data_IF_934250810330
#
_entry.id   IF_934250810330
#
_cell.length_a   1.000
_cell.length_b   1.000
_cell.length_c   1.000
_cell.angle_alpha   90.00
_cell.angle_beta   90.00
_cell.angle_gamma   90.00
#
_symmetry.space_group_name_H-M   'P 1'
#
loop_
_entity.id
_entity.type
_entity.pdbx_description
1 polymer ?
#
# COMPACT_ATOMS: atom_id res chain seq x y z
N UNK A 1 -1.52 22.23 -9.27
CA UNK A 1 -0.59 20.88 -8.61
C UNK A 1 -1.51 19.74 -8.80
N UNK A 2 -0.44 18.66 -9.54
CA UNK A 2 -1.11 17.44 -10.00
C UNK A 2 -1.71 16.74 -8.32
N UNK A 3 -2.61 15.97 -8.38
CA UNK A 3 -2.52 15.43 -6.93
C UNK A 3 -1.41 14.30 -6.29
N UNK A 4 -0.90 13.35 -7.13
CA UNK A 4 0.70 12.58 -7.34
C UNK A 4 1.22 13.58 -6.47
N UNK A 5 1.49 14.03 -7.59
CA UNK A 5 2.74 15.49 -7.00
C UNK A 5 2.42 16.35 -5.36
N UNK A 6 1.29 16.75 -5.52
CA UNK A 6 0.95 16.94 -4.22
C UNK A 6 1.23 16.16 -2.59
N UNK A 7 0.63 15.15 -2.88
CA UNK A 7 1.15 14.05 -2.02
C UNK A 7 2.36 13.40 -1.69
N UNK A 8 3.41 13.08 -2.71
CA UNK A 8 4.98 13.33 -2.45
C UNK A 8 5.42 14.45 -2.14
N UNK A 9 4.97 15.96 -1.81
CA UNK A 9 5.57 17.24 -1.81
C UNK A 9 4.76 17.27 0.03
N UNK A 10 3.64 16.63 0.80
CA UNK A 10 2.95 17.14 1.18
C UNK A 10 2.94 16.33 2.50
N UNK A 11 3.42 14.59 2.39
CA UNK A 11 2.80 13.36 2.70
C UNK A 11 4.30 13.72 4.38
N UNK A 12 3.94 13.22 5.77
CA UNK A 12 5.11 12.96 6.00
C UNK A 12 5.88 11.83 6.17
N UNK A 13 6.90 11.52 6.64
CA UNK A 13 8.12 10.42 6.23
C UNK A 13 7.43 9.34 6.62
N UNK A 14 6.45 9.06 7.51
CA UNK A 14 5.16 7.58 7.93
C UNK A 14 4.01 7.73 6.99
N UNK A 15 3.97 8.36 6.29
CA UNK A 15 2.33 8.43 5.73
C UNK A 15 2.12 7.69 4.88
N UNK A 16 1.64 7.03 4.79
CA UNK A 16 0.95 5.88 3.83
C UNK A 16 0.09 6.48 2.64
N UNK A 17 0.82 6.59 1.38
CA UNK A 17 -0.25 7.04 0.59
C UNK A 17 -1.50 6.02 -0.30
N UNK A 18 -2.12 6.33 -0.38
CA UNK A 18 -3.43 5.28 -0.52
C UNK A 18 -4.19 6.19 -1.54
N UNK A 19 -4.08 5.47 -2.83
CA UNK A 19 -4.70 6.53 -3.98
C UNK A 19 -6.09 5.57 -4.83
N UNK A 20 -7.03 6.35 -5.04
CA UNK A 20 -8.17 5.67 -5.36
C UNK A 20 -8.13 5.54 -7.06
N UNK A 21 -8.27 4.71 -7.74
CA UNK A 21 -8.18 4.39 -8.98
C UNK A 21 -9.71 3.83 -9.46
N UNK A 22 -10.31 3.72 -8.20
CA UNK A 22 -12.16 3.13 -8.75
C UNK A 22 -13.08 3.84 -8.50
N UNK A 23 -13.59 4.69 -8.67
CA UNK A 23 -14.86 5.57 -8.32
C UNK A 23 -16.14 4.62 -8.06
N UNK A 24 -16.39 3.28 -8.56
CA UNK A 24 -18.35 3.06 -8.45
C UNK A 24 -18.73 2.23 -7.30
N UNK A 25 -17.98 3.01 -5.91
CA UNK A 25 -18.09 2.55 -4.28
C UNK A 25 -17.37 3.46 -3.67
N UNK A 26 -18.15 4.86 -3.10
CA UNK A 26 -18.05 5.61 -2.15
C UNK A 26 -18.08 5.09 -0.83
N UNK A 27 -18.48 4.09 -0.20
CA UNK A 27 -19.03 3.58 1.00
C UNK A 27 -17.92 2.42 1.14
N UNK A 28 -17.41 1.95 0.37
CA UNK A 28 -15.68 1.15 0.28
C UNK A 28 -14.89 2.03 0.57
N UNK A 29 -14.99 2.90 -0.58
CA UNK A 29 -13.72 4.27 -0.30
C UNK A 29 -13.45 4.76 1.02
N UNK A 30 -14.67 4.72 1.76
CA UNK A 30 -14.67 5.28 2.92
C UNK A 30 -14.47 4.48 4.61
N UNK A 31 -14.99 2.88 3.87
CA UNK A 31 -14.26 1.81 4.84
C UNK A 31 -12.74 1.61 4.65
N UNK A 32 -12.23 1.42 3.75
CA UNK A 32 -10.87 1.28 2.96
C UNK A 32 -10.44 2.57 3.57
N UNK A 33 -10.58 3.94 4.42
CA UNK A 33 -9.83 4.65 4.62
C UNK A 33 -9.89 4.20 6.31
N UNK A 34 -11.06 4.25 6.97
CA UNK A 34 -11.66 3.36 8.48
C UNK A 34 -10.24 3.09 8.52
N UNK A 35 -10.68 1.94 7.85
CA UNK A 35 -10.00 0.53 8.22
C UNK A 35 -8.08 0.54 8.17
N UNK A 36 -7.71 2.09 7.09
CA UNK A 36 -6.19 2.23 7.27
C UNK A 36 -5.80 2.62 8.21
N UNK A 37 -7.13 3.48 8.93
CA UNK A 37 -6.48 4.53 9.93
C UNK A 37 -6.57 3.75 11.28
N UNK A 38 -6.94 2.66 11.23
CA UNK A 38 -6.54 1.65 12.31
C UNK A 38 -5.37 1.50 12.56
N UNK A 39 -4.82 2.16 14.21
CA UNK A 39 -3.40 1.42 14.78
C UNK A 39 -2.67 0.48 14.69
N UNK A 40 -1.21 1.22 14.30
CA UNK A 40 -0.28 -0.59 13.71
C UNK A 40 0.29 -0.66 15.19
N UNK A 41 0.22 -2.42 15.22
CA UNK A 41 1.39 -2.40 16.28
C UNK A 41 0.55 -2.89 17.69
N UNK A 42 0.89 -2.94 18.58
CA UNK A 42 0.25 -3.42 20.01
C UNK A 42 0.00 -1.81 21.01
N UNK A 43 -0.24 -1.41 21.96
CA UNK A 43 -0.73 -0.75 23.01
C UNK A 43 1.09 -0.01 23.21
N UNK A 44 2.02 -0.74 23.74
CA UNK A 44 3.68 -0.88 23.87
C UNK A 44 4.73 -0.47 23.28
N UNK A 45 4.05 -0.69 21.70
CA UNK A 45 4.90 -0.27 20.72
C UNK A 45 4.29 1.41 20.27
N UNK A 46 3.64 1.66 20.42
CA UNK A 46 2.81 2.87 20.61
C UNK A 46 3.86 4.42 21.78
N UNK A 47 4.04 4.11 22.59
CA UNK A 47 4.72 4.61 23.25
C UNK A 47 6.25 4.83 23.71
N UNK A 48 6.66 4.07 22.89
CA UNK A 48 8.28 4.49 22.69
C UNK A 48 7.71 5.26 21.36
N UNK A 49 8.16 6.85 21.18
CA UNK A 49 8.35 7.67 20.55
C UNK A 49 7.83 7.94 19.42
N UNK A 50 6.96 7.83 18.41
CA UNK A 50 6.29 8.91 18.05
C UNK A 50 5.88 8.53 16.65
N UNK A 51 6.16 6.97 15.98
CA UNK A 51 5.76 7.02 14.63
C UNK A 51 4.00 6.83 14.11
N UNK A 52 3.41 8.12 14.83
CA UNK A 52 2.55 8.36 13.89
C UNK A 52 2.23 8.47 12.69
N UNK A 53 2.18 6.94 12.03
CA UNK A 53 1.30 6.56 10.47
C UNK A 53 0.19 7.15 10.32
N UNK A 54 0.12 8.19 9.50
CA UNK A 54 -1.19 8.35 9.26
C UNK A 54 -1.74 7.84 7.42
N UNK A 55 -2.51 7.62 7.50
CA UNK A 55 -2.76 8.30 5.54
C UNK A 55 -2.78 8.83 4.93
N UNK A 56 -2.17 9.53 3.85
CA UNK A 56 -2.27 10.42 2.86
C UNK A 56 -3.27 9.70 1.66
N UNK A 57 -4.81 10.29 1.77
CA UNK A 57 -5.61 9.71 0.76
C UNK A 57 -5.26 10.62 -0.60
N UNK A 58 -5.24 9.98 -1.61
CA UNK A 58 -5.29 10.58 -2.98
C UNK A 58 -6.61 10.00 -3.85
N UNK A 59 -7.29 11.29 -3.96
CA UNK A 59 -8.78 10.69 -4.06
C UNK A 59 -9.43 11.92 -5.40
N UNK A 60 -8.49 11.64 -6.36
CA UNK A 60 -8.89 12.43 -7.94
C UNK A 60 -9.24 11.24 -9.07
N UNK A 61 -10.58 12.05 -9.58
CA UNK A 61 -11.62 11.50 -10.26
C UNK A 61 -10.50 11.27 -12.09
N UNK A 62 -9.15 12.36 -11.89
CA UNK A 62 -8.22 11.88 -13.02
C UNK A 62 -7.56 10.84 -13.15
N UNK A 63 -7.61 9.67 -11.82
CA UNK A 63 -6.61 8.59 -11.66
C UNK A 63 -8.05 7.45 -11.63
N UNK A 64 -8.70 7.77 -12.09
CA UNK A 64 -9.68 6.68 -12.31
C UNK A 64 -8.79 5.92 -13.62
N UNK A 65 -9.22 4.15 -13.46
CA UNK A 65 -8.56 3.52 -14.39
C UNK A 65 -7.12 3.57 -14.48
N UNK A 66 -6.48 4.18 -13.82
CA UNK A 66 -4.57 4.29 -14.22
C UNK A 66 -4.40 3.66 -13.54
N UNK A 67 -3.16 2.70 -14.29
CA UNK A 67 -2.69 1.74 -14.22
C UNK A 67 -1.73 1.29 -12.89
N UNK A 68 -1.50 0.41 -11.79
CA UNK A 68 -0.28 0.10 -11.28
C UNK A 68 1.17 0.11 -11.52
N UNK A 69 1.63 0.06 -12.70
CA UNK A 69 2.52 0.71 -13.17
C UNK A 69 2.71 1.76 -13.81
N UNK A 70 1.65 2.77 -13.98
CA UNK A 70 1.39 3.77 -14.78
C UNK A 70 2.23 4.66 -13.03
N UNK A 71 1.18 4.41 -12.31
CA UNK A 71 1.28 5.05 -10.98
C UNK A 71 2.71 5.27 -10.18
N UNK A 72 3.08 3.87 -10.15
CA UNK A 72 4.65 3.14 -9.58
C UNK A 72 5.96 4.10 -10.38
N UNK A 73 5.80 4.36 -11.80
CA UNK A 73 6.90 4.69 -12.53
C UNK A 73 6.94 6.66 -12.41
N UNK A 74 5.61 6.94 -12.34
CA UNK A 74 5.37 8.58 -11.81
C UNK A 74 6.10 8.38 -10.24
N UNK A 75 5.51 7.57 -9.43
CA UNK A 75 5.83 8.13 -7.87
C UNK A 75 6.99 8.04 -8.08
N UNK A 76 7.63 6.74 -8.04
CA UNK A 76 9.17 6.51 -8.18
C UNK A 76 10.06 7.76 -8.91
N UNK A 77 9.47 8.61 -9.56
CA UNK A 77 10.21 9.49 -10.17
C UNK A 77 9.96 11.29 -9.80
N UNK A 78 9.14 10.98 -8.56
CA UNK A 78 8.94 12.35 -7.66
C UNK A 78 8.86 12.12 -6.57
N UNK A 79 9.38 10.83 -5.83
CA UNK A 79 9.72 10.94 -4.63
C UNK A 79 10.33 9.56 -3.89
N UNK A 80 11.65 9.69 -3.93
CA UNK A 80 12.63 9.20 -3.66
C UNK A 80 12.46 7.72 -2.40
N UNK A 81 11.68 8.70 -1.44
CA UNK A 81 11.82 8.27 -0.24
C UNK A 81 10.06 6.95 0.19
N UNK A 82 9.72 7.42 -0.94
CA UNK A 82 8.07 6.30 -1.02
C UNK A 82 8.58 4.79 -1.47
N UNK A 83 8.70 4.25 -0.52
CA UNK A 83 9.25 2.66 -1.31
C UNK A 83 7.91 1.82 -1.68
N UNK A 84 6.66 2.26 -1.25
CA UNK A 84 5.68 1.33 -1.69
C UNK A 84 4.48 2.66 -1.48
N UNK A 85 3.13 2.46 -2.46
CA UNK A 85 2.09 2.69 -2.78
C UNK A 85 1.06 1.86 -2.38
N UNK A 86 -0.29 2.12 -1.92
CA UNK A 86 -1.42 1.57 -2.16
C UNK A 86 -2.27 2.04 -2.98
N UNK A 87 -3.01 1.03 -3.69
CA UNK A 87 -3.86 1.44 -4.51
C UNK A 87 -5.32 0.51 -4.38
N UNK A 88 -6.32 1.88 -4.11
CA UNK A 88 -7.92 1.39 -4.08
C UNK A 88 -8.49 1.31 -5.44
N UNK A 89 -8.04 -0.17 -6.28
CA UNK A 89 -9.14 -0.49 -7.25
C UNK A 89 -9.74 -1.07 -7.27
N UNK A 90 -10.70 -1.60 -8.38
CA UNK A 90 -12.02 -2.56 -8.63
C UNK A 90 -12.61 -3.35 -7.46
N UNK A 91 -10.96 -4.02 -7.48
CA UNK A 91 -11.28 -5.01 -6.18
C UNK A 91 -11.14 -4.94 -5.30
N UNK A 92 -10.47 -3.94 -5.06
CA UNK A 92 -10.50 -3.32 -3.52
C UNK A 92 -11.96 -3.04 -3.04
N UNK A 93 -12.48 -2.43 -4.18
CA UNK A 93 -14.11 -1.81 -3.81
C UNK A 93 -15.18 -2.90 -3.21
N UNK A 94 -15.06 -4.41 -4.61
CA UNK A 94 -15.70 -4.93 -4.60
C UNK A 94 -15.97 -6.02 -3.64
N UNK A 95 -14.56 -5.99 -3.09
CA UNK A 95 -14.22 -7.63 -2.40
C UNK A 95 -14.47 -7.49 -0.57
N UNK A 96 -15.19 -8.27 0.05
CA UNK A 96 -15.52 -7.82 1.52
C UNK A 96 -14.75 -7.50 2.31
N UNK A 97 -12.96 -7.78 2.37
CA UNK A 97 -12.14 -7.14 3.24
C UNK A 97 -11.21 -6.18 3.12
N UNK A 98 -11.57 -5.85 1.26
CA UNK A 98 -11.44 -4.33 0.57
C UNK A 98 -9.72 -4.61 0.53
N UNK A 99 -9.47 -5.72 0.22
CA UNK A 99 -7.81 -5.30 -0.32
C UNK A 99 -6.98 -4.31 -1.05
N UNK A 100 -6.32 -3.65 -0.57
CA UNK A 100 -5.48 -2.90 -1.31
C UNK A 100 -4.31 -3.40 -2.18
N UNK A 101 -3.83 -2.90 -3.26
CA UNK A 101 -3.06 -3.59 -3.85
C UNK A 101 -1.38 -2.52 -3.47
N UNK A 102 -0.74 -3.20 -2.50
CA UNK A 102 0.75 -2.81 -2.61
C UNK A 102 1.30 -3.10 -3.52
N UNK A 103 2.36 -1.89 -4.24
CA UNK A 103 3.45 -2.03 -5.15
C UNK A 103 4.35 -1.11 -4.75
N UNK A 104 5.61 -2.46 -5.25
CA UNK A 104 7.00 -1.81 -4.84
C UNK A 104 7.41 -0.59 -5.77
N UNK A 105 7.34 0.63 -5.05
CA UNK A 105 8.20 1.48 -5.92
C UNK A 105 9.93 1.61 -5.96
N UNK A 106 10.49 0.69 -5.31
CA UNK A 106 11.90 0.01 -5.47
C UNK A 106 11.96 -0.60 -6.68
N UNK A 107 13.44 -0.37 -7.14
CA UNK A 107 13.78 -0.69 -8.48
C UNK A 107 14.94 -2.17 -8.00
N UNK A 108 14.01 -3.03 -6.84
CA UNK A 108 14.10 -3.76 -6.54
C UNK A 108 13.57 -5.34 -7.76
N UNK A 109 15.18 -6.53 -7.40
CA UNK A 109 14.81 -7.53 -8.65
C UNK A 109 13.53 -8.23 -8.29
N UNK A 110 12.43 -8.51 -9.42
CA UNK A 110 11.36 -9.35 -9.36
C UNK A 110 11.92 -10.73 -8.49
N UNK A 111 11.64 -11.74 -8.28
CA UNK A 111 11.74 -12.70 -7.64
C UNK A 111 11.24 -13.75 -8.49
N UNK A 112 11.41 -15.19 -8.75
CA UNK A 112 10.67 -15.98 -9.42
C UNK A 112 10.47 -17.29 -8.14
N UNK A 113 9.06 -17.44 -8.11
CA UNK A 113 8.64 -18.99 -7.48
C UNK A 113 9.31 -20.21 -8.01
N UNK A 114 9.10 -21.47 -6.97
CA UNK A 114 9.50 -22.74 -7.60
C UNK A 114 9.05 -22.98 -9.07
N UNK A 115 8.01 -22.37 -9.18
CA UNK A 115 7.26 -22.70 -10.78
C UNK A 115 7.74 -21.84 -11.85
N UNK A 116 8.84 -20.73 -11.74
CA UNK A 116 9.01 -19.59 -12.66
C UNK A 116 8.38 -18.47 -13.10
N UNK A 117 7.43 -18.63 -11.83
CA UNK A 117 6.89 -17.12 -11.93
C UNK A 117 7.07 -16.07 -11.38
N UNK A 118 7.06 -14.92 -11.81
CA UNK A 118 7.43 -13.47 -11.16
C UNK A 118 6.48 -12.81 -10.10
N UNK A 119 7.32 -12.83 -9.17
CA UNK A 119 6.49 -12.14 -7.83
C UNK A 119 7.48 -10.74 -6.96
N UNK A 120 6.89 -10.39 -6.17
CA UNK A 120 7.32 -9.65 -5.52
C UNK A 120 7.49 -7.93 -5.67
N UNK A 121 6.59 -7.36 -7.38
CA UNK A 121 6.24 -5.86 -7.37
C UNK A 121 5.09 -5.90 -7.12
N UNK A 122 4.13 -6.62 -6.78
CA UNK A 122 2.75 -5.87 -6.22
C UNK A 122 2.33 -7.49 -5.38
N UNK A 123 1.48 -7.04 -4.45
CA UNK A 123 1.15 -8.26 -3.80
C UNK A 123 -0.75 -7.20 -3.28
N UNK A 124 -1.51 -8.44 -2.71
CA UNK A 124 -3.07 -7.65 -2.12
C UNK A 124 -2.62 -7.58 -0.58
N UNK A 125 -3.07 -7.00 0.05
CA UNK A 125 -3.24 -6.67 1.99
C UNK A 125 -4.58 -5.89 2.10
N UNK A 126 -4.62 -6.41 3.36
CA UNK A 126 -6.18 -5.74 4.10
C UNK A 126 -5.57 -4.55 4.50
N UNK A 127 -6.50 -3.68 4.55
CA UNK A 127 -6.52 -2.40 4.61
C UNK A 127 -5.51 -1.66 6.35
N UNK A 128 -5.77 -2.34 7.43
CA UNK A 128 -5.04 -2.54 8.15
C UNK A 128 -3.71 -2.61 8.51
N UNK A 129 -2.93 -3.47 7.71
CA UNK A 129 -1.58 -3.62 7.55
C UNK A 129 -0.87 -2.35 6.87
N UNK A 130 -1.78 -2.04 6.10
CA UNK A 130 -0.85 -0.73 5.19
C UNK A 130 0.13 0.01 5.90
N UNK A 131 -0.48 0.40 6.96
CA UNK A 131 0.87 1.13 8.21
C UNK A 131 2.42 0.86 8.45
N UNK A 132 1.78 -0.59 8.76
CA UNK A 132 2.76 -1.69 8.95
C UNK A 132 4.02 -2.12 7.26
N UNK A 133 3.52 -2.47 6.81
CA UNK A 133 4.47 -2.86 5.67
C UNK A 133 4.76 -1.17 5.05
N UNK A 134 4.41 -0.15 5.32
CA UNK A 134 5.14 1.49 4.76
C UNK A 134 6.12 1.56 5.70
N UNK A 135 6.01 1.71 7.47
CA UNK A 135 6.91 1.68 7.89
C UNK A 135 7.73 0.69 8.50
N UNK A 136 7.69 -0.27 8.24
CA UNK A 136 8.61 -1.32 7.99
C UNK A 136 9.91 -1.36 6.78
N UNK A 137 9.28 -0.77 6.00
CA UNK A 137 10.03 -0.35 4.69
C UNK A 137 11.08 0.53 5.15
N UNK A 138 9.95 1.59 5.17
CA UNK A 138 10.85 3.35 5.32
C UNK A 138 12.29 2.91 6.80
N UNK A 139 12.07 2.47 7.52
CA UNK A 139 13.10 1.60 8.54
C UNK A 139 13.61 0.63 8.04
N UNK A 140 13.88 -0.04 6.96
CA UNK A 140 14.86 -1.24 6.31
C UNK A 140 14.31 -2.57 7.11
N UNK A 141 13.17 -2.42 7.95
CA UNK A 141 13.40 -3.03 9.27
C UNK A 141 13.25 -5.16 8.45
N UNK A 142 11.89 -4.65 7.32
CA UNK A 142 11.79 -6.01 6.69
C UNK A 142 11.87 -5.48 5.05
N UNK A 143 11.67 -6.83 4.10
CA UNK A 143 11.81 -6.21 2.88
C UNK A 143 10.28 -6.65 2.32
N UNK A 144 9.94 -5.95 1.11
CA UNK A 144 8.45 -5.70 0.49
C UNK A 144 8.44 -7.17 0.06
N UNK A 145 8.97 -8.23 -0.14
CA UNK A 145 9.25 -9.43 -0.68
C UNK A 145 8.29 -10.21 0.38
N UNK A 146 8.76 -10.48 1.67
CA UNK A 146 8.59 -11.41 2.73
C UNK A 146 7.18 -11.02 2.75
N UNK A 147 6.24 -9.71 2.69
CA UNK A 147 4.97 -9.65 2.71
C UNK A 147 4.25 -10.33 1.51
N UNK A 148 4.97 -10.29 0.37
CA UNK A 148 4.43 -10.78 -0.80
C UNK A 148 4.61 -11.90 -1.16
N UNK A 149 5.26 -12.66 -0.37
CA UNK A 149 5.66 -14.00 0.03
C UNK A 149 4.17 -14.65 0.94
N UNK A 150 4.07 -14.29 1.96
CA UNK A 150 3.15 -14.33 2.94
C UNK A 150 1.68 -14.27 1.96
N UNK A 151 1.58 -12.73 1.42
CA UNK A 151 0.49 -13.25 0.98
C UNK A 151 -0.09 -14.26 -0.32
N UNK A 152 1.30 -14.37 -1.01
CA UNK A 152 1.12 -15.31 -2.24
C UNK A 152 0.59 -16.78 -1.33
N UNK A 153 1.03 -16.75 -0.16
CA UNK A 153 1.08 -18.41 0.52
C UNK A 153 -0.51 -18.53 0.97
N UNK A 154 -1.53 -17.13 0.83
CA UNK A 154 -2.85 -17.27 1.51
C UNK A 154 -3.29 -17.82 0.01
N UNK A 155 -4.44 -18.80 0.60
CA UNK A 155 -5.67 -19.30 -1.11
C UNK A 155 -6.20 -17.80 -2.38
N UNK A 156 -6.36 -16.62 -1.05
CA UNK A 156 -7.10 -15.49 -1.63
C UNK A 156 -6.14 -14.78 -2.33
N UNK A 157 -4.41 -15.21 -2.24
CA UNK A 157 -3.47 -14.53 -2.13
C UNK A 157 -3.37 -12.87 -1.74
N UNK A 158 -3.62 -12.90 -0.73
CA UNK A 158 -3.97 -11.79 0.20
C UNK A 158 -3.43 -11.41 1.68
N UNK A 159 -2.67 -10.85 1.90
CA UNK A 159 -1.88 -10.87 3.34
C UNK A 159 -2.93 -9.86 4.38
N UNK A 160 -3.31 -11.43 5.41
CA UNK A 160 -4.15 -10.47 6.16
C UNK A 160 -3.68 -10.64 7.71
N UNK A 161 -2.23 -11.35 7.95
CA UNK A 161 -1.33 -11.54 8.90
C UNK A 161 -0.42 -12.24 9.08
N UNK A 162 0.76 -12.19 9.77
CA UNK A 162 1.71 -13.28 10.17
C UNK A 162 1.12 -14.29 10.79
N UNK A 163 1.79 -15.69 10.06
CA UNK A 163 1.50 -16.85 11.01
C UNK A 163 1.66 -16.91 12.79
#
# INVERSE_FOLDING_TARGET
>A
MDSLARAAAEREEYDKVVIRTHFGDDEAWQAVLAAAAESWGDEEDQDDEGFESTTYPVDDPKLAGVSADQLRDTLASIDEYLSVVFIADEETMRSPHHPLLAVNLDDEPNFLDEEGSVFGRQFRIVPRHASGVHVNLTLANMDFTDWAETAKADPDGVFYDFP
#
